data_IF_739028968301
#
_entry.id   IF_739028968301
#
_cell.length_a   1.000
_cell.length_b   1.000
_cell.length_c   1.000
_cell.angle_alpha   90.00
_cell.angle_beta   90.00
_cell.angle_gamma   90.00
#
_symmetry.space_group_name_H-M   'P 1'
#
loop_
_entity.id
_entity.type
_entity.pdbx_description
1 polymer ?
#
# COMPACT_ATOMS: atom_id res chain seq x y z
N UNK A 1 -13.82 19.61 -15.40
CA UNK A 1 -14.13 19.05 -14.00
C UNK A 1 -13.32 17.53 -13.28
N UNK A 2 -12.65 18.12 -12.52
CA UNK A 2 -12.06 17.17 -11.39
C UNK A 2 -10.55 16.39 -12.48
N UNK A 3 -9.60 16.61 -12.89
CA UNK A 3 -8.47 15.98 -12.98
C UNK A 3 -7.45 15.85 -12.18
N UNK A 4 -7.99 15.79 -11.11
CA UNK A 4 -7.63 15.36 -9.76
C UNK A 4 -8.80 14.47 -9.32
N UNK A 5 -8.76 13.59 -8.61
CA UNK A 5 -7.86 12.42 -8.18
C UNK A 5 -8.47 11.00 -8.04
N UNK A 6 -8.00 10.63 -9.26
CA UNK A 6 -8.59 8.80 -9.32
C UNK A 6 -7.84 8.23 -8.28
N UNK A 7 -6.72 8.90 -8.02
CA UNK A 7 -5.87 7.45 -6.69
C UNK A 7 -5.50 9.07 -5.83
N UNK A 8 -5.65 8.16 -4.62
CA UNK A 8 -5.31 8.51 -3.01
C UNK A 8 -3.58 8.92 -3.02
N UNK A 9 -3.05 10.07 -2.65
CA UNK A 9 -1.90 10.13 -2.04
C UNK A 9 -1.40 8.99 -1.21
N UNK A 10 -2.18 8.48 0.01
CA UNK A 10 -1.92 7.83 0.84
C UNK A 10 -2.42 6.21 0.66
N UNK A 11 -2.68 5.96 -1.13
CA UNK A 11 -3.05 4.45 -1.15
C UNK A 11 -2.03 3.31 -0.17
N UNK A 12 -0.88 3.80 -0.49
CA UNK A 12 0.16 2.60 0.46
C UNK A 12 0.04 2.99 2.23
N UNK A 13 -0.78 3.75 2.58
CA UNK A 13 -1.56 3.42 3.61
C UNK A 13 -2.79 3.28 3.89
N UNK A 14 -3.79 2.60 2.91
CA UNK A 14 -4.73 2.28 2.94
C UNK A 14 -5.85 3.03 2.63
N UNK A 15 -5.03 4.40 2.19
CA UNK A 15 -5.95 5.90 2.09
C UNK A 15 -6.70 6.41 3.52
N UNK A 16 -5.40 5.89 4.92
CA UNK A 16 -5.59 6.23 6.19
C UNK A 16 -4.99 7.63 6.03
N UNK A 17 -5.56 8.78 6.84
CA UNK A 17 -4.35 10.50 7.21
C UNK A 17 -2.80 9.44 7.68
N UNK A 18 -1.98 10.32 7.28
CA UNK A 18 -0.65 9.95 7.71
C UNK A 18 -0.39 10.96 9.46
N UNK A 19 -0.52 9.27 10.17
CA UNK A 19 -0.07 10.02 11.50
C UNK A 19 1.51 8.67 11.46
N UNK A 20 2.00 9.73 11.57
CA UNK A 20 3.80 8.85 11.40
C UNK A 20 4.03 8.25 13.08
N UNK A 21 3.34 8.88 14.78
CA UNK A 21 3.04 8.65 15.52
C UNK A 21 2.86 7.44 15.82
N UNK A 22 1.56 7.21 15.43
CA UNK A 22 0.68 5.70 15.13
C UNK A 22 0.97 5.07 14.28
N UNK A 23 1.46 5.17 13.28
CA UNK A 23 2.22 4.36 12.77
C UNK A 23 3.34 3.49 13.34
N UNK A 24 4.35 4.01 13.38
CA UNK A 24 5.41 3.74 13.93
C UNK A 24 5.58 2.75 15.62
N UNK A 25 4.39 3.37 16.07
CA UNK A 25 4.13 1.89 17.12
C UNK A 25 3.39 0.77 17.10
N UNK A 26 2.62 0.96 15.75
CA UNK A 26 2.00 -0.31 15.99
C UNK A 26 2.34 -1.01 14.25
N UNK A 27 2.93 -0.56 13.45
CA UNK A 27 3.50 -0.81 12.31
C UNK A 27 4.08 -2.80 12.57
N UNK A 28 3.60 -3.45 11.68
CA UNK A 28 4.64 -4.68 11.97
C UNK A 28 4.49 -5.41 10.10
N UNK A 29 5.72 -5.51 9.66
CA UNK A 29 5.70 -5.95 8.10
C UNK A 29 6.10 -7.47 8.16
N UNK A 30 5.63 -7.81 6.83
CA UNK A 30 6.91 -9.76 6.67
C UNK A 30 6.62 -9.55 5.42
N UNK A 31 7.79 -9.65 5.06
CA UNK A 31 8.57 -9.36 3.42
C UNK A 31 8.80 -10.98 2.52
N UNK A 32 8.87 -11.16 1.69
CA UNK A 32 8.96 -12.34 0.94
C UNK A 32 9.36 -11.76 -0.77
N UNK A 33 10.55 -12.40 -0.96
CA UNK A 33 11.51 -12.15 -2.18
C UNK A 33 11.29 -13.47 -2.82
N UNK A 34 11.26 -13.39 -4.17
CA UNK A 34 11.00 -14.22 -5.07
C UNK A 34 11.73 -13.85 -6.97
N UNK A 35 12.90 -13.96 -7.29
CA UNK A 35 13.49 -13.42 -7.87
C UNK A 35 13.59 -11.71 -7.94
N UNK A 36 12.91 -11.13 -9.28
CA UNK A 36 12.48 -9.88 -9.51
C UNK A 36 11.00 -9.28 -9.13
N UNK A 37 10.39 -10.61 -8.15
CA UNK A 37 9.29 -10.37 -7.23
C UNK A 37 9.38 -9.85 -5.88
N UNK A 38 8.71 -9.42 -5.76
CA UNK A 38 8.70 -9.04 -3.61
C UNK A 38 7.38 -8.96 -2.98
N UNK A 39 6.85 -9.41 -2.17
CA UNK A 39 6.00 -8.36 -1.74
C UNK A 39 6.08 -8.62 -0.06
N UNK A 40 5.62 -7.52 0.23
CA UNK A 40 5.35 -7.19 1.82
C UNK A 40 4.25 -6.81 2.30
N UNK A 41 3.67 -7.40 3.53
CA UNK A 41 2.56 -7.58 4.07
C UNK A 41 2.83 -6.24 5.26
N UNK A 42 2.15 -5.54 5.06
CA UNK A 42 2.08 -4.53 6.44
C UNK A 42 0.68 -4.36 6.78
N UNK A 43 0.83 -3.96 8.74
CA UNK A 43 -0.08 -4.03 9.30
C UNK A 43 -0.26 -2.60 9.96
N UNK A 44 -0.59 -2.07 10.25
CA UNK A 44 -0.75 -0.97 11.51
C UNK A 44 -2.21 -0.49 11.69
N UNK A 45 -2.11 0.52 12.49
CA UNK A 45 -3.37 0.88 13.87
C UNK A 45 -3.18 2.57 13.27
N UNK A 46 -4.51 3.37 12.81
CA UNK A 46 -4.53 4.75 12.80
C UNK A 46 -5.97 5.08 12.86
N UNK A 47 -6.11 6.64 13.85
CA UNK A 47 -7.25 6.63 14.47
C UNK A 47 -8.39 5.54 15.12
N UNK A 48 -7.40 4.15 16.01
CA UNK A 48 -7.79 3.26 16.49
C UNK A 48 -8.46 2.58 15.21
N UNK A 49 -8.51 2.46 14.23
CA UNK A 49 -8.50 1.10 13.13
C UNK A 49 -7.90 0.38 12.50
N UNK A 50 -7.77 -1.08 12.81
CA UNK A 50 -6.50 -1.47 12.04
C UNK A 50 -6.37 -0.82 10.25
N UNK A 51 -5.36 -1.33 9.53
CA UNK A 51 -4.90 -1.17 7.82
C UNK A 51 -4.12 -2.58 8.20
N UNK A 52 -4.73 -3.28 7.10
CA UNK A 52 -3.54 -4.36 6.41
C UNK A 52 -3.66 -4.36 4.86
N UNK A 53 -2.83 -4.04 4.33
CA UNK A 53 -2.09 -4.39 2.83
C UNK A 53 -1.43 -5.23 2.33
N UNK A 54 -0.99 -5.69 1.38
CA UNK A 54 0.02 -6.49 0.51
C UNK A 54 0.46 -5.33 -0.33
N UNK A 55 1.68 -5.01 -0.28
CA UNK A 55 2.36 -4.09 -1.46
C UNK A 55 3.24 -4.95 -2.38
N UNK A 56 2.81 -4.72 -3.77
CA UNK A 56 3.48 -6.16 -4.54
C UNK A 56 4.98 -5.15 -5.27
N UNK A 57 5.74 -5.81 -5.06
CA UNK A 57 7.09 -5.03 -6.27
C UNK A 57 7.34 -5.97 -7.07
N UNK A 58 8.06 -5.49 -8.51
CA UNK A 58 8.41 -5.71 -9.25
C UNK A 58 9.86 -4.92 -9.51
N UNK A 59 10.92 -6.02 -9.83
CA UNK A 59 12.32 -5.34 -10.35
C UNK A 59 12.28 -4.86 -11.63
N UNK A 60 12.28 -3.18 -11.38
CA UNK A 60 12.91 -2.68 -13.13
C UNK A 60 13.79 -2.20 -13.09
N UNK A 61 14.53 -2.13 -13.60
CA UNK A 61 16.18 -1.53 -14.10
C UNK A 61 17.20 -1.74 -12.77
N UNK A 62 16.92 -3.26 -12.17
CA UNK A 62 17.54 -3.16 -10.66
C UNK A 62 16.69 -2.37 -10.22
N UNK A 63 15.82 -2.11 -9.87
CA UNK A 63 14.72 -0.76 -8.71
C UNK A 63 14.17 -1.95 -8.32
N UNK A 64 13.37 -1.97 -6.91
CA UNK A 64 12.13 -2.50 -6.78
C UNK A 64 10.53 -1.14 -6.47
N UNK A 65 10.23 -1.35 -7.85
CA UNK A 65 8.95 -0.54 -7.70
C UNK A 65 7.82 -1.22 -7.54
N UNK A 66 6.71 -0.13 -7.06
CA UNK A 66 5.46 -0.52 -6.59
C UNK A 66 4.70 -1.30 -7.71
N UNK A 67 4.41 -2.52 -7.85
CA UNK A 67 3.14 -3.47 -8.50
C UNK A 67 2.13 -3.27 -8.86
N UNK A 68 1.40 -3.20 -7.94
CA UNK A 68 0.03 -3.22 -6.65
C UNK A 68 0.22 -3.02 -5.47
N UNK A 69 -0.96 -2.27 -4.87
CA UNK A 69 -1.21 -2.25 -3.92
C UNK A 69 -2.31 -2.99 -3.46
N UNK A 70 -2.33 -4.10 -2.25
CA UNK A 70 -3.83 -4.84 -2.50
C UNK A 70 -4.54 -4.62 -0.61
N UNK A 71 -5.31 -3.53 -0.42
CA UNK A 71 -5.94 -3.50 0.79
C UNK A 71 -6.52 -4.68 0.63
N UNK A 72 -6.27 -5.77 2.23
CA UNK A 72 -7.11 -6.62 3.02
C UNK A 72 -8.36 -5.97 3.03
N UNK A 73 -8.03 -4.55 4.45
CA UNK A 73 -9.47 -4.30 5.32
C UNK A 73 -10.30 -3.50 4.29
N UNK A 74 -9.46 -2.50 3.77
CA UNK A 74 -10.26 -1.64 2.37
C UNK A 74 -11.01 -2.50 1.45
N UNK A 75 -11.10 -3.85 0.96
CA UNK A 75 -11.37 -4.65 -0.62
C UNK A 75 -10.73 -4.00 -1.42
N UNK A 76 -10.08 -3.33 -1.72
CA UNK A 76 -9.44 -2.52 -3.07
C UNK A 76 -7.83 -3.13 -3.64
N UNK A 77 -8.18 -2.86 -4.64
CA UNK A 77 -6.71 -3.22 -5.34
C UNK A 77 -6.12 -2.17 -6.13
N UNK A 78 -5.32 -1.44 -6.03
CA UNK A 78 -4.41 -0.57 -7.07
C UNK A 78 -4.73 -1.07 -8.91
N UNK A 79 -4.50 -1.78 -9.10
CA UNK A 79 -4.86 -2.70 -10.29
C UNK A 79 -6.14 -2.60 -10.58
N UNK A 80 -6.97 -2.73 -10.05
CA UNK A 80 -8.66 -2.03 -10.43
C UNK A 80 -8.80 -0.81 -10.90
N UNK A 81 -8.30 0.36 -10.33
CA UNK A 81 -8.08 1.29 -10.53
C UNK A 81 -8.54 1.54 -12.58
N UNK A 82 -9.20 2.65 -12.65
CA UNK A 82 -9.53 2.55 -14.22
C UNK A 82 -9.15 4.38 -13.93
N UNK A 83 -7.84 4.74 -14.20
CA UNK A 83 -8.03 6.80 -14.02
C UNK A 83 -7.43 6.38 -15.81
N UNK A 84 -8.61 7.61 -16.24
CA UNK A 84 -8.16 8.32 -17.95
C UNK A 84 -7.67 9.22 -17.64
#
# INVERSE_FOLDING_TARGET
SGQGECLDQNMALDNAEYDRAEIDKSLKTIEAVKGDEAKVVVAFVVSGGPHRLEWKFKKVDGDWKISDLLSVTGEWALSQYQCE
#
